data_IF_921566018511
#
_entry.id   IF_921566018511
#
_cell.length_a   1.000
_cell.length_b   1.000
_cell.length_c   1.000
_cell.angle_alpha   90.00
_cell.angle_beta   90.00
_cell.angle_gamma   90.00
#
_symmetry.space_group_name_H-M   'P 1'
#
loop_
_entity.id
_entity.type
_entity.pdbx_description
1 polymer ?
#
# COMPACT_ATOMS: atom_id res chain seq x y z
N UNK A 1 24.43 7.96 9.86
CA UNK A 1 24.38 8.84 8.84
C UNK A 1 23.01 9.50 8.55
N UNK A 2 22.97 10.53 8.61
CA UNK A 2 21.50 11.68 8.54
C UNK A 2 21.33 11.95 7.26
N UNK A 3 20.28 11.91 6.54
CA UNK A 3 19.32 12.32 5.34
C UNK A 3 20.46 14.26 5.01
N UNK A 4 21.25 14.67 5.71
CA UNK A 4 21.51 15.82 5.60
C UNK A 4 20.53 17.18 5.83
N UNK A 5 21.21 18.04 5.18
CA UNK A 5 20.45 19.28 5.61
C UNK A 5 19.18 19.59 4.71
N UNK A 6 18.25 20.05 4.29
CA UNK A 6 17.34 20.22 3.56
C UNK A 6 18.00 21.14 2.72
N UNK A 7 17.73 20.53 1.33
CA UNK A 7 18.95 21.16 0.39
C UNK A 7 17.96 22.13 -0.26
N UNK A 8 18.41 23.73 -0.39
CA UNK A 8 17.32 24.53 -1.11
C UNK A 8 18.68 25.65 -1.79
N UNK A 9 17.72 25.68 -2.86
CA UNK A 9 18.45 26.54 -3.99
C UNK A 9 17.50 27.37 -5.06
N UNK A 10 17.52 28.84 -5.37
CA UNK A 10 16.77 30.05 -5.73
C UNK A 10 16.57 29.10 -7.13
N UNK A 11 15.65 28.93 -7.87
CA UNK A 11 15.24 28.60 -9.25
C UNK A 11 15.05 29.85 -9.75
N UNK A 12 15.07 30.54 -11.44
CA UNK A 12 14.75 31.46 -11.60
C UNK A 12 13.10 30.52 -12.50
N UNK A 13 12.26 31.57 -11.84
CA UNK A 13 10.78 31.27 -12.49
C UNK A 13 10.90 32.09 -14.01
N UNK A 14 9.60 31.44 -14.43
CA UNK A 14 8.82 31.98 -15.84
C UNK A 14 8.72 33.63 -15.39
N UNK A 15 9.19 34.65 -15.99
CA UNK A 15 8.84 36.19 -15.48
C UNK A 15 9.63 36.90 -14.50
N UNK A 16 11.10 36.39 -14.32
CA UNK A 16 11.89 36.65 -13.79
C UNK A 16 11.90 37.01 -12.28
N UNK A 17 11.11 35.91 -11.62
CA UNK A 17 11.07 35.80 -10.24
C UNK A 17 11.99 35.06 -9.66
N UNK A 18 12.44 34.72 -8.53
CA UNK A 18 13.29 33.54 -8.15
C UNK A 18 12.21 33.12 -6.79
N UNK A 19 12.38 31.85 -7.22
CA UNK A 19 11.93 30.41 -6.74
C UNK A 19 12.81 29.65 -5.44
N UNK A 20 12.20 29.81 -4.22
CA UNK A 20 13.10 28.61 -3.41
C UNK A 20 13.01 27.43 -3.62
N UNK A 21 13.44 26.49 -4.63
CA UNK A 21 13.47 25.08 -4.70
C UNK A 21 13.80 24.32 -3.54
N UNK A 22 13.66 23.02 -3.31
CA UNK A 22 14.03 21.93 -2.54
C UNK A 22 13.63 21.04 -2.49
N UNK A 23 15.22 20.15 -2.62
CA UNK A 23 15.23 18.73 -2.38
C UNK A 23 14.07 18.44 -1.22
N UNK A 24 13.66 17.02 -2.33
CA UNK A 24 12.41 16.10 -1.17
C UNK A 24 12.83 14.62 -1.24
N UNK A 25 13.15 14.23 0.20
CA UNK A 25 13.81 12.72 -0.24
C UNK A 25 12.39 12.02 -0.94
N UNK A 26 12.53 10.78 -1.71
CA UNK A 26 11.34 10.29 -2.44
C UNK A 26 11.49 8.77 -0.66
N UNK A 27 10.31 8.59 -0.08
CA UNK A 27 10.31 7.05 0.61
C UNK A 27 9.69 6.31 -0.53
N UNK A 28 10.14 5.14 -0.74
CA UNK A 28 9.08 4.22 -0.90
C UNK A 28 9.01 2.61 0.20
N UNK A 29 8.27 2.17 -0.32
CA UNK A 29 7.77 1.07 0.38
C UNK A 29 7.56 0.16 -0.01
N UNK A 30 8.89 -0.86 -0.42
CA UNK A 30 8.94 -1.78 -1.46
C UNK A 30 8.55 -3.17 -0.37
N UNK A 31 7.34 -3.70 -1.51
CA UNK A 31 6.68 -5.05 -1.09
C UNK A 31 6.62 -5.40 -2.61
N UNK A 32 5.48 -6.60 -2.53
CA UNK A 32 5.38 -7.08 -4.43
C UNK A 32 5.29 -6.13 -5.27
N UNK A 33 4.72 -5.15 -4.55
CA UNK A 33 4.42 -3.90 -5.88
C UNK A 33 4.88 -2.54 -5.09
N UNK A 34 6.15 -2.46 -5.34
CA UNK A 34 7.19 -1.01 -4.97
C UNK A 34 6.14 0.41 -5.20
N UNK A 35 5.98 1.54 -3.96
CA UNK A 35 5.10 2.42 -3.84
C UNK A 35 5.80 3.60 -3.23
N UNK A 36 6.04 4.56 -4.08
CA UNK A 36 6.23 5.82 -2.75
C UNK A 36 5.23 6.64 -2.17
N UNK A 37 5.57 6.70 -1.14
CA UNK A 37 5.03 7.73 0.13
C UNK A 37 3.50 8.27 -0.64
N UNK A 38 2.92 8.44 0.16
CA UNK A 38 1.74 9.71 -0.52
C UNK A 38 2.09 10.78 -0.17
N UNK A 39 2.99 11.42 0.74
CA UNK A 39 3.68 12.34 0.56
C UNK A 39 4.54 11.94 1.74
N UNK A 40 5.69 12.34 1.57
CA UNK A 40 7.00 12.96 2.71
C UNK A 40 7.19 14.29 3.04
N UNK A 41 7.21 14.18 4.31
CA UNK A 41 6.98 15.97 5.09
C UNK A 41 8.84 15.77 6.18
N UNK A 42 9.70 16.70 5.90
CA UNK A 42 10.97 16.82 6.05
C UNK A 42 10.74 16.95 7.70
N UNK A 43 11.20 16.77 8.62
CA UNK A 43 11.18 16.81 10.24
C UNK A 43 12.08 17.40 10.75
N UNK A 44 13.20 16.53 10.34
CA UNK A 44 14.88 16.57 10.93
C UNK A 44 15.94 16.14 9.77
N UNK A 45 17.14 16.05 9.97
CA UNK A 45 18.23 15.37 9.10
C UNK A 45 18.87 14.42 9.69
N UNK A 46 17.67 13.70 10.22
CA UNK A 46 17.59 12.00 10.55
C UNK A 46 16.02 11.64 10.65
N UNK A 47 15.31 12.85 10.35
CA UNK A 47 13.57 12.15 10.49
C UNK A 47 12.97 12.97 9.36
N UNK A 48 12.29 11.72 8.87
CA UNK A 48 10.89 11.77 7.90
C UNK A 48 9.84 11.26 8.19
N UNK A 49 8.59 11.84 7.81
CA UNK A 49 7.41 11.25 7.94
C UNK A 49 7.40 11.62 6.81
N UNK A 50 6.76 9.96 6.15
CA UNK A 50 5.81 9.13 5.64
C UNK A 50 4.56 8.72 5.88
N UNK A 51 3.49 9.21 4.66
CA UNK A 51 2.23 9.11 4.91
C UNK A 51 2.23 7.59 3.56
N UNK A 52 1.83 6.26 4.43
CA UNK A 52 2.02 4.77 3.89
C UNK A 52 0.91 5.02 2.74
N UNK A 53 0.91 4.43 1.26
CA UNK A 53 0.20 3.96 0.37
C UNK A 53 -0.36 2.98 1.11
N UNK A 54 -2.01 3.16 0.76
CA UNK A 54 -2.41 1.76 0.90
C UNK A 54 -1.71 0.68 0.08
N UNK A 55 -2.15 -0.36 0.99
CA UNK A 55 -1.47 -1.77 0.29
C UNK A 55 -2.28 -2.22 -1.06
N UNK A 56 -1.36 -2.33 -2.34
CA UNK A 56 -1.56 -2.63 -3.17
C UNK A 56 -1.94 -3.90 -3.79
N UNK A 57 -3.29 -3.88 -5.13
CA UNK A 57 -4.05 -4.82 -5.11
C UNK A 57 -3.62 -6.14 -5.53
N UNK A 58 -2.21 -6.94 -5.13
CA UNK A 58 -1.39 -7.72 -5.52
C UNK A 58 -1.79 -8.71 -4.41
N UNK A 59 -1.34 -9.80 -5.26
CA UNK A 59 -1.46 -10.69 -3.72
C UNK A 59 0.28 -10.84 -2.95
N UNK A 60 -0.22 -11.06 -1.83
CA UNK A 60 1.06 -10.47 -0.91
C UNK A 60 1.53 -11.48 0.08
N UNK A 61 2.98 -11.67 0.75
CA UNK A 61 3.50 -12.50 1.96
C UNK A 61 2.62 -11.90 2.91
N UNK A 62 1.06 -12.53 3.40
CA UNK A 62 0.18 -12.21 4.10
C UNK A 62 0.64 -13.07 5.49
N UNK A 63 0.59 -12.83 6.86
CA UNK A 63 0.91 -13.34 7.72
C UNK A 63 -0.59 -13.41 8.42
N UNK A 64 -1.10 -14.94 8.38
CA UNK A 64 -2.15 -15.28 8.87
C UNK A 64 -2.81 -15.06 10.35
N UNK A 65 -1.42 -15.58 11.25
CA UNK A 65 -1.73 -15.22 12.79
C UNK A 65 -1.68 -14.26 13.13
N UNK A 66 -0.90 -13.02 12.46
CA UNK A 66 -0.71 -12.08 12.70
C UNK A 66 -1.60 -10.68 12.52
N UNK A 67 -2.31 -11.23 10.89
CA UNK A 67 -3.44 -10.72 9.61
C UNK A 67 -2.16 -9.21 9.49
N UNK A 68 -1.19 -9.48 9.61
CA UNK A 68 -0.48 -8.59 8.42
C UNK A 68 0.59 -8.58 7.58
N UNK A 69 0.71 -7.65 6.56
CA UNK A 69 1.47 -7.74 5.76
C UNK A 69 3.08 -6.92 5.72
N UNK A 70 4.22 -7.47 6.44
CA UNK A 70 5.85 -6.43 5.99
C UNK A 70 6.08 -6.21 4.32
N UNK A 71 6.51 -4.83 5.12
CA UNK A 71 7.28 -4.49 3.44
C UNK A 71 8.09 -3.68 4.01
N UNK A 72 9.06 -3.46 3.47
CA UNK A 72 10.21 -2.83 3.28
C UNK A 72 10.86 -1.27 2.91
N UNK A 73 11.34 -0.32 4.00
CA UNK A 73 11.52 0.87 3.57
C UNK A 73 12.74 1.11 3.04
N UNK A 74 12.28 2.12 2.12
CA UNK A 74 13.92 2.91 1.22
C UNK A 74 13.50 3.82 1.35
N UNK A 75 14.69 4.85 1.11
CA UNK A 75 14.74 6.35 1.25
C UNK A 75 16.04 7.01 0.13
N UNK A 76 15.44 7.54 -0.66
CA UNK A 76 16.21 8.11 -1.89
C UNK A 76 16.25 9.32 -1.33
N UNK A 77 17.58 9.99 -1.63
CA UNK A 77 17.75 11.63 -1.61
C UNK A 77 18.68 11.94 -2.50
N UNK A 78 19.13 12.92 -3.61
CA UNK A 78 20.20 13.53 -4.10
C UNK A 78 21.15 11.97 -4.53
N UNK A 79 20.33 11.11 -5.13
CA UNK A 79 20.85 10.19 -6.20
C UNK A 79 21.61 8.87 -5.11
N UNK A 80 21.11 9.26 -3.85
CA UNK A 80 21.67 8.12 -2.77
C UNK A 80 20.43 7.32 -2.37
N UNK A 81 20.45 6.46 -2.52
CA UNK A 81 19.68 4.90 -1.87
C UNK A 81 20.22 3.89 -0.49
N UNK A 82 19.10 4.27 0.52
CA UNK A 82 19.20 3.42 1.80
C UNK A 82 19.30 2.00 1.50
N UNK A 83 19.72 1.41 2.34
CA UNK A 83 19.72 -0.02 2.31
C UNK A 83 18.42 -0.44 3.03
N UNK A 84 17.36 -1.32 2.75
CA UNK A 84 16.22 -1.86 2.67
C UNK A 84 16.90 -3.12 3.93
N UNK A 85 17.01 -3.04 4.90
CA UNK A 85 17.13 -4.17 5.53
C UNK A 85 15.86 -4.19 6.31
N UNK A 86 15.70 -5.65 7.48
CA UNK A 86 14.82 -6.20 8.17
C UNK A 86 13.94 -5.41 9.10
N UNK A 87 14.93 -4.50 9.41
CA UNK A 87 14.84 -3.56 10.48
C UNK A 87 13.68 -2.48 9.60
N UNK A 88 14.41 -1.67 8.72
CA UNK A 88 13.72 -0.58 8.23
C UNK A 88 12.65 -1.58 7.26
N UNK A 89 11.18 -1.76 7.82
CA UNK A 89 10.14 -2.52 7.49
C UNK A 89 9.06 -1.56 8.35
N UNK A 90 8.16 -1.53 7.71
CA UNK A 90 6.51 -1.32 8.20
C UNK A 90 5.84 -2.62 8.16
N UNK A 91 4.49 -2.89 8.77
CA UNK A 91 3.39 -3.42 9.08
C UNK A 91 1.84 -3.15 8.39
N UNK A 92 1.31 -3.24 7.36
CA UNK A 92 0.13 -3.56 7.08
C UNK A 92 -0.42 -4.52 8.05
N UNK A 93 -1.57 -3.47 8.91
CA UNK A 93 -2.17 -4.68 9.98
C UNK A 93 -3.78 -4.55 9.77
N UNK A 94 -4.16 -5.66 10.26
CA UNK A 94 -5.98 -5.74 10.18
C UNK A 94 -5.99 -6.36 8.19
N UNK A 95 -5.06 -6.74 7.78
CA UNK A 95 -5.06 -6.79 6.17
C UNK A 95 -6.21 -7.95 5.98
N UNK A 96 -7.33 -7.88 5.18
CA UNK A 96 -7.40 -8.84 5.27
C UNK A 96 -6.98 -10.12 4.59
N UNK A 97 -7.61 -11.34 4.84
CA UNK A 97 -6.71 -12.95 4.83
C UNK A 97 -7.10 -13.02 2.76
N UNK A 98 -7.51 -12.21 1.77
CA UNK A 98 -7.61 -12.56 0.71
C UNK A 98 -6.57 -12.37 0.26
N UNK A 99 -5.79 -11.53 0.55
CA UNK A 99 -4.56 -10.55 0.11
C UNK A 99 -3.24 -11.95 -0.09
N UNK A 100 -3.68 -13.29 0.80
CA UNK A 100 -2.98 -14.15 0.18
C UNK A 100 -2.98 -14.61 -1.17
N UNK A 101 -4.04 -14.42 -1.70
CA UNK A 101 -4.66 -15.49 -2.94
C UNK A 101 -3.76 -14.85 -3.79
N UNK A 102 -3.73 -15.34 -4.87
CA UNK A 102 -3.27 -15.41 -6.10
C UNK A 102 -4.16 -14.74 -6.90
N UNK A 103 -4.00 -13.44 -7.50
CA UNK A 103 -4.20 -12.70 -8.63
C UNK A 103 -3.20 -12.06 -9.64
N UNK A 104 -2.37 -12.97 -9.79
CA UNK A 104 -0.96 -12.26 -10.68
C UNK A 104 -1.62 -13.12 -12.16
N UNK A 105 -2.42 -14.42 -12.16
CA UNK A 105 -2.65 -15.25 -12.97
C UNK A 105 -3.71 -14.85 -13.80
N UNK A 106 -4.96 -14.00 -13.22
CA UNK A 106 -5.95 -13.09 -13.92
C UNK A 106 -6.20 -12.87 -14.91
N UNK A 107 -5.25 -12.72 -15.78
CA UNK A 107 -5.03 -12.09 -17.26
C UNK A 107 -5.34 -13.38 -18.05
N UNK A 108 -4.94 -14.54 -17.78
CA UNK A 108 -5.10 -15.65 -18.21
C UNK A 108 -6.50 -15.87 -18.75
N UNK A 109 -7.60 -15.49 -17.79
CA UNK A 109 -9.34 -15.78 -18.25
C UNK A 109 -9.10 -17.08 -17.52
N UNK A 110 -9.92 -17.54 -17.34
CA UNK A 110 -10.66 -19.58 -17.37
C UNK A 110 -10.52 -19.40 -15.72
N UNK A 111 -9.25 -20.86 -15.96
CA UNK A 111 -9.71 -22.14 -14.69
C UNK A 111 -8.78 -20.63 -13.14
N UNK A 112 -7.67 -20.22 -13.72
CA UNK A 112 -6.84 -18.87 -12.91
C UNK A 112 -7.73 -18.35 -12.04
N UNK A 113 -9.06 -17.53 -13.11
CA UNK A 113 -9.72 -16.62 -12.52
C UNK A 113 -10.43 -16.86 -11.92
N UNK A 114 -10.86 -18.19 -11.83
CA UNK A 114 -11.95 -19.18 -10.94
C UNK A 114 -11.29 -19.05 -9.72
N UNK A 115 -10.76 -19.77 -9.69
CA UNK A 115 -9.32 -20.25 -8.32
C UNK A 115 -8.89 -19.18 -7.96
N UNK A 116 -8.61 -17.93 -8.32
CA UNK A 116 -8.26 -16.43 -7.65
C UNK A 116 -9.73 -16.54 -6.68
N UNK A 117 -10.58 -16.09 -7.40
CA UNK A 117 -12.32 -15.92 -7.00
C UNK A 117 -12.27 -17.00 -5.69
N UNK A 118 -12.68 -18.31 -6.02
CA UNK A 118 -13.19 -18.81 -5.22
C UNK A 118 -11.79 -18.69 -4.12
N UNK A 119 -10.87 -18.68 -4.08
CA UNK A 119 -9.67 -18.65 -2.63
C UNK A 119 -10.33 -17.28 -2.13
N UNK A 120 -10.38 -16.12 -2.81
CA UNK A 120 -10.85 -14.80 -2.12
C UNK A 120 -11.87 -14.68 -1.40
N UNK A 121 -12.97 -15.44 -2.30
CA UNK A 121 -14.61 -15.32 -1.54
C UNK A 121 -14.21 -16.30 0.00
N UNK A 122 -14.01 -17.44 -0.30
CA UNK A 122 -14.13 -18.22 1.11
C UNK A 122 -13.19 -17.22 1.89
N UNK A 123 -12.20 -16.41 1.88
CA UNK A 123 -11.04 -16.04 2.96
C UNK A 123 -12.50 -14.99 3.42
N UNK A 124 -12.33 -14.11 2.38
CA UNK A 124 -13.53 -12.90 2.80
C UNK A 124 -14.48 -13.61 3.76
N UNK A 125 -14.96 -14.49 3.42
CA UNK A 125 -16.35 -14.75 4.52
C UNK A 125 -15.94 -15.41 5.48
N UNK A 126 -15.08 -15.97 5.47
CA UNK A 126 -13.95 -16.25 6.85
C UNK A 126 -13.92 -14.89 7.76
N UNK A 127 -13.16 -13.79 7.52
CA UNK A 127 -12.93 -12.76 7.64
C UNK A 127 -14.35 -11.97 8.53
N UNK A 128 -15.04 -11.93 7.50
CA UNK A 128 -16.82 -11.36 7.99
C UNK A 128 -17.01 -12.22 9.17
N UNK A 129 -17.12 -13.43 9.24
CA UNK A 129 -17.64 -14.18 10.42
C UNK A 129 -17.26 -14.01 11.65
N UNK A 130 -15.64 -14.05 11.19
CA UNK A 130 -14.54 -13.83 12.24
C UNK A 130 -14.97 -12.06 13.20
N UNK A 131 -14.94 -11.21 12.71
CA UNK A 131 -14.90 -10.11 13.17
C UNK A 131 -16.82 -9.97 13.17
N UNK A 132 -17.35 -10.72 13.39
CA UNK A 132 -18.83 -10.68 13.59
C UNK A 132 -19.26 -9.33 12.87
N UNK A 133 -19.30 -9.11 11.86
CA UNK A 133 -19.54 -8.75 10.61
C UNK A 133 -21.49 -7.96 11.23
N UNK A 134 -21.29 -6.61 11.19
CA UNK A 134 -22.14 -5.82 11.05
C UNK A 134 -23.20 -5.97 9.75
N UNK A 135 -23.07 -6.62 8.84
CA UNK A 135 -23.55 -6.80 7.59
C UNK A 135 -24.76 -7.78 7.66
N UNK A 136 -25.19 -7.96 8.76
CA UNK A 136 -26.15 -8.94 8.87
C UNK A 136 -27.23 -9.64 7.65
N UNK A 137 -26.15 -10.85 7.48
CA UNK A 137 -27.03 -11.13 5.75
C UNK A 137 -26.39 -11.30 4.70
N UNK A 138 -25.62 -10.09 4.38
CA UNK A 138 -25.15 -9.90 3.39
C UNK A 138 -23.78 -9.40 3.06
N UNK A 139 -23.08 -10.42 3.85
CA UNK A 139 -21.22 -10.39 3.83
C UNK A 139 -21.30 -11.25 2.62
N UNK A 140 -21.73 -12.31 2.15
CA UNK A 140 -21.87 -13.09 0.69
C UNK A 140 -21.97 -12.14 -0.54
N UNK A 141 -22.59 -11.44 -0.68
CA UNK A 141 -22.63 -10.44 -1.77
C UNK A 141 -21.19 -9.28 -1.76
N UNK A 142 -21.34 -8.67 -0.63
CA UNK A 142 -20.59 -8.20 -0.23
C UNK A 142 -18.89 -8.94 -0.45
N UNK A 143 -18.72 -9.62 -0.10
CA UNK A 143 -17.19 -10.35 -0.71
C UNK A 143 -17.60 -11.31 -1.71
N UNK A 144 -18.56 -11.02 -3.10
CA UNK A 144 -18.45 -11.51 -4.36
C UNK A 144 -18.47 -10.20 -5.10
N UNK A 145 -18.56 -8.63 -4.54
CA UNK A 145 -18.23 -8.27 -5.32
C UNK A 145 -16.31 -7.34 -5.44
N UNK A 146 -16.22 -7.57 -4.29
CA UNK A 146 -14.79 -7.62 -3.44
C UNK A 146 -13.75 -8.10 -4.42
N UNK A 147 -14.84 -9.83 -4.72
CA UNK A 147 -13.58 -10.37 -5.25
C UNK A 147 -13.60 -10.51 -6.92
N UNK A 148 -14.45 -10.29 -7.59
CA UNK A 148 -15.05 -9.74 -8.48
C UNK A 148 -14.14 -8.73 -9.03
N UNK A 149 -13.69 -7.62 -8.33
CA UNK A 149 -12.83 -6.54 -8.39
C UNK A 149 -10.93 -6.74 -8.09
N UNK A 150 -10.79 -7.84 -7.42
CA UNK A 150 -9.74 -8.65 -6.93
C UNK A 150 -9.25 -9.21 -8.33
N UNK A 151 -10.21 -10.26 -8.67
CA UNK A 151 -9.78 -11.54 -9.46
C UNK A 151 -9.88 -10.54 -11.25
N UNK A 152 -10.25 -9.49 -11.22
CA UNK A 152 -10.39 -8.96 -12.57
C UNK A 152 -11.78 -9.50 -13.42
N UNK A 153 -12.72 -10.05 -12.47
CA UNK A 153 -14.30 -10.13 -13.45
C UNK A 153 -14.75 -8.94 -14.26
N UNK A 154 -14.06 -7.46 -13.64
CA UNK A 154 -15.02 -6.23 -13.79
C UNK A 154 -14.19 -5.80 -15.02
N UNK A 155 -14.36 -6.26 -16.03
CA UNK A 155 -13.45 -5.80 -17.60
C UNK A 155 -14.24 -4.06 -18.21
N UNK A 156 -15.06 -3.66 -17.82
CA UNK A 156 -16.05 -2.49 -18.16
C UNK A 156 -16.06 -1.11 -17.21
N UNK A 157 -15.73 -0.67 -17.15
CA UNK A 157 -15.23 0.89 -16.58
C UNK A 157 -17.32 1.53 -15.81
N UNK A 158 -16.69 1.61 -14.63
CA UNK A 158 -17.58 2.81 -13.90
C UNK A 158 -16.65 2.87 -12.42
N UNK A 159 -15.63 4.09 -12.20
CA UNK A 159 -15.81 4.07 -10.71
C UNK A 159 -15.02 3.23 -9.72
N UNK A 160 -13.59 3.97 -10.39
CA UNK A 160 -12.74 3.19 -8.88
C UNK A 160 -12.98 3.89 -8.07
N UNK A 161 -13.90 3.80 -7.19
CA UNK A 161 -13.92 3.66 -5.88
C UNK A 161 -12.90 3.28 -4.90
N UNK A 162 -11.77 3.85 -4.65
CA UNK A 162 -10.69 3.72 -3.70
C UNK A 162 -11.68 3.56 -2.52
N UNK A 163 -11.29 2.49 -1.93
CA UNK A 163 -11.72 1.52 -0.61
C UNK A 163 -11.01 2.36 -0.19
N UNK A 164 -11.38 3.80 0.50
CA UNK A 164 -10.73 4.28 1.50
C UNK A 164 -11.02 3.23 2.68
N UNK A 165 -9.55 2.38 2.88
CA UNK A 165 -9.78 1.76 4.33
C UNK A 165 -9.35 3.22 5.33
N UNK A 166 -10.02 3.56 5.92
CA UNK A 166 -10.42 4.47 6.53
C UNK A 166 -9.67 3.47 8.23
N UNK A 167 -8.68 4.06 8.27
CA UNK A 167 -8.43 3.98 10.14
C UNK A 167 -7.88 2.71 10.05
N UNK A 168 -6.83 1.90 10.28
CA UNK A 168 -5.74 1.92 11.54
C UNK A 168 -4.23 1.32 11.11
N UNK A 169 -4.11 2.94 10.55
CA UNK A 169 -2.64 2.81 10.56
C UNK A 169 -2.05 3.44 11.92
N UNK A 170 -1.15 2.46 12.79
CA UNK A 170 -0.68 2.67 13.86
C UNK A 170 0.88 3.62 13.13
N UNK A 171 0.79 4.54 14.03
CA UNK A 171 2.19 5.56 13.69
C UNK A 171 3.25 4.88 14.11
N UNK A 172 3.97 4.44 13.12
CA UNK A 172 5.51 4.45 13.30
C UNK A 172 6.59 5.28 12.66
N UNK A 173 7.54 6.01 13.97
CA UNK A 173 7.93 6.97 13.21
C UNK A 173 9.45 6.15 12.62
N UNK A 174 9.95 6.40 11.27
CA UNK A 174 11.20 5.71 11.16
C UNK A 174 12.30 6.22 11.70
N UNK A 175 12.64 5.82 12.91
CA UNK A 175 14.03 5.97 13.31
C UNK A 175 15.27 5.83 12.39
#
# INVERSE_FOLDING_TARGET
EGFGGQAAWDEAASGGSRKRAVDRPAVFVLGRRPQECRSTTWVSDTTLKCVVPALPLVSQAYDEAARTVRAAVQVELLSSRSKATGDSAIAYTGVPAYFACDNNRVAAGGREQQACFRCCRTACVRDQIAVGSSLKGHAFGWCEDRCSQWCGYSSRGRGRRLVRLRRLLEWREIL
#
